data_IF_655911541474
#
_entry.id   IF_655911541474
#
_cell.length_a   1.000
_cell.length_b   1.000
_cell.length_c   1.000
_cell.angle_alpha   90.00
_cell.angle_beta   90.00
_cell.angle_gamma   90.00
#
_symmetry.space_group_name_H-M   'P 1'
#
loop_
_entity.id
_entity.type
_entity.pdbx_description
1 polymer ?
#
# COMPACT_ATOMS: atom_id res chain seq x y z
N UNK A 1 -7.42 31.74 -25.16
CA UNK A 1 -6.13 30.06 -25.37
C UNK A 1 -5.19 30.06 -23.92
N UNK A 2 -6.23 29.53 -22.72
CA UNK A 2 -4.90 28.99 -21.39
C UNK A 2 -6.18 28.28 -20.73
N UNK A 3 -6.87 27.38 -21.80
CA UNK A 3 -8.33 25.83 -21.12
C UNK A 3 -6.95 25.32 -21.51
N UNK A 4 -6.87 25.00 -23.14
CA UNK A 4 -5.81 23.79 -23.59
C UNK A 4 -4.66 23.45 -22.87
N UNK A 5 -3.82 24.79 -22.61
CA UNK A 5 -1.95 24.31 -21.64
C UNK A 5 -2.42 23.52 -20.47
N UNK A 6 -3.37 23.73 -19.71
CA UNK A 6 -3.76 22.49 -18.45
C UNK A 6 -4.38 21.11 -18.88
N UNK A 7 -5.26 21.19 -20.04
CA UNK A 7 -5.38 19.94 -20.04
C UNK A 7 -4.25 19.08 -20.32
N UNK A 8 -2.98 19.87 -20.96
CA UNK A 8 -1.68 18.84 -21.29
C UNK A 8 -0.75 18.57 -20.21
N UNK A 9 -0.68 19.83 -18.96
CA UNK A 9 -0.04 19.16 -17.80
C UNK A 9 -0.57 18.32 -17.20
N UNK A 10 -2.16 17.87 -17.72
CA UNK A 10 -2.64 16.92 -16.53
C UNK A 10 -2.56 15.32 -17.05
N UNK A 11 -2.17 15.93 -18.81
CA UNK A 11 -1.55 14.27 -19.40
C UNK A 11 -0.26 13.73 -19.14
N UNK A 12 0.49 14.55 -18.60
CA UNK A 12 1.90 14.26 -18.62
C UNK A 12 2.76 14.01 -16.64
N UNK A 13 1.51 14.20 -16.09
CA UNK A 13 1.41 13.69 -14.81
C UNK A 13 1.48 12.42 -14.60
N UNK A 14 0.75 11.58 -15.53
CA UNK A 14 -0.12 10.48 -15.80
C UNK A 14 1.50 9.28 -16.34
N UNK A 15 2.86 9.85 -16.18
CA UNK A 15 3.56 8.97 -16.99
C UNK A 15 5.25 9.14 -16.40
N UNK A 16 5.00 9.75 -15.36
CA UNK A 16 6.65 9.53 -14.48
C UNK A 16 6.21 8.63 -13.32
N UNK A 17 5.86 7.27 -13.26
CA UNK A 17 6.00 6.57 -12.16
C UNK A 17 6.69 5.59 -13.23
N UNK A 18 8.17 5.68 -13.18
CA UNK A 18 9.05 4.80 -13.87
C UNK A 18 8.92 2.99 -13.67
N UNK A 19 8.56 2.56 -14.59
CA UNK A 19 8.71 0.73 -14.80
C UNK A 19 9.37 0.41 -13.28
N UNK A 20 8.80 -1.24 -13.07
CA UNK A 20 8.80 -1.98 -12.79
C UNK A 20 8.36 -2.82 -13.02
N UNK A 21 9.43 -3.71 -13.62
CA UNK A 21 7.88 -5.01 -13.44
C UNK A 21 7.24 -6.06 -12.43
N UNK A 22 6.07 -5.34 -12.16
CA UNK A 22 5.76 -6.34 -11.13
C UNK A 22 4.47 -6.78 -11.98
N UNK A 23 4.39 -8.31 -11.49
CA UNK A 23 3.12 -8.81 -12.20
C UNK A 23 1.84 -7.96 -11.32
N UNK A 24 1.26 -7.21 -11.76
CA UNK A 24 0.35 -6.56 -11.47
C UNK A 24 -0.88 -7.65 -11.19
N UNK A 25 -1.35 -8.22 -10.55
CA UNK A 25 -2.22 -9.10 -10.40
C UNK A 25 -3.65 -8.57 -9.78
N UNK A 26 -4.54 -8.79 -10.82
CA UNK A 26 -6.21 -7.93 -10.71
C UNK A 26 -6.75 -8.83 -9.43
N UNK A 27 -6.10 -8.18 -8.34
CA UNK A 27 -6.76 -8.39 -7.07
C UNK A 27 -8.61 -7.75 -7.36
N UNK A 28 -9.36 -8.33 -7.25
CA UNK A 28 -10.91 -7.87 -6.88
C UNK A 28 -10.94 -5.92 -5.84
N UNK A 29 -11.03 -4.99 -5.77
CA UNK A 29 -10.97 -4.43 -5.24
C UNK A 29 -11.19 -4.42 -3.99
N UNK A 30 -12.17 -5.24 -3.24
CA UNK A 30 -12.68 -5.91 -2.56
C UNK A 30 -11.52 -6.49 -1.77
N UNK A 31 -10.91 -7.57 -2.28
CA UNK A 31 -10.12 -8.23 -1.53
C UNK A 31 -8.89 -7.13 -1.23
N UNK A 32 -8.18 -6.17 -1.82
CA UNK A 32 -6.98 -5.30 -1.41
C UNK A 32 -7.78 -4.62 -0.53
N UNK A 33 -8.99 -3.64 -0.43
CA UNK A 33 -9.36 -2.83 0.60
C UNK A 33 -9.68 -4.09 1.66
N UNK A 34 -10.05 -4.91 1.80
CA UNK A 34 -9.74 -5.80 2.85
C UNK A 34 -8.46 -6.00 3.81
N UNK A 35 -7.65 -6.48 2.70
CA UNK A 35 -6.31 -6.47 3.35
C UNK A 35 -5.43 -5.46 3.65
N UNK A 36 -5.65 -4.05 3.30
CA UNK A 36 -5.62 -2.78 3.61
C UNK A 36 -5.86 -2.40 4.92
N UNK A 37 -7.44 -2.65 5.40
CA UNK A 37 -7.96 -2.05 6.80
C UNK A 37 -7.21 -3.25 7.64
N UNK A 38 -7.02 -4.58 7.65
CA UNK A 38 -6.35 -5.81 8.38
C UNK A 38 -5.28 -5.13 8.46
N UNK A 39 -4.53 -5.36 7.87
CA UNK A 39 -3.06 -4.57 7.87
C UNK A 39 -2.90 -3.66 9.19
N UNK A 40 -3.27 -2.53 8.53
CA UNK A 40 -3.45 -1.40 9.24
C UNK A 40 -4.13 -1.54 10.57
N UNK A 41 -5.03 -2.32 11.09
CA UNK A 41 -5.81 -2.55 11.92
C UNK A 41 -4.62 -3.04 13.01
N UNK A 42 -3.58 -4.00 12.50
CA UNK A 42 -2.41 -5.18 13.32
C UNK A 42 -1.52 -3.66 13.30
N UNK A 43 -1.00 -2.99 12.45
CA UNK A 43 -0.27 -2.05 12.42
C UNK A 43 -0.44 -0.89 13.61
N UNK A 44 -1.67 -0.42 14.01
CA UNK A 44 -2.04 0.72 15.06
C UNK A 44 -1.88 -0.06 16.62
N UNK A 45 -2.23 -1.68 16.31
CA UNK A 45 -2.68 -2.25 17.36
C UNK A 45 -0.92 -2.31 18.17
N UNK A 46 -0.39 -2.39 17.31
CA UNK A 46 1.70 -2.52 17.50
C UNK A 46 2.40 -0.72 17.82
N UNK A 47 1.25 0.53 17.19
CA UNK A 47 1.84 1.61 17.89
C UNK A 47 0.97 2.47 18.27
N UNK A 48 1.26 2.74 19.13
CA UNK A 48 0.25 3.65 20.20
C UNK A 48 0.21 4.69 19.96
N UNK A 49 0.57 5.44 19.10
CA UNK A 49 0.89 6.92 18.20
C UNK A 49 -0.47 6.51 17.16
N UNK A 50 -0.59 5.77 16.78
CA UNK A 50 -1.43 5.47 15.39
C UNK A 50 -2.67 4.69 16.23
N UNK A 51 -3.84 5.40 15.22
CA UNK A 51 -5.17 5.12 15.70
C UNK A 51 -5.83 4.53 14.30
N UNK A 52 -6.66 3.67 13.66
CA UNK A 52 -7.42 3.40 12.71
C UNK A 52 -8.14 4.37 11.47
N UNK A 53 -8.37 5.66 12.23
CA UNK A 53 -8.46 6.65 11.93
C UNK A 53 -7.57 7.31 11.02
N UNK A 54 -6.35 7.01 11.49
CA UNK A 54 -5.23 7.21 10.54
C UNK A 54 -4.99 6.56 8.96
N UNK A 55 -6.05 5.83 8.57
CA UNK A 55 -5.85 4.99 7.59
C UNK A 55 -5.21 5.98 6.40
N UNK A 56 -5.48 6.96 5.95
CA UNK A 56 -5.63 8.11 4.93
C UNK A 56 -4.50 8.56 5.14
N UNK A 57 -3.42 8.31 6.05
CA UNK A 57 -2.36 9.28 6.05
C UNK A 57 -1.08 8.03 6.08
N UNK A 58 -1.69 7.03 5.31
CA UNK A 58 -0.57 5.31 5.10
C UNK A 58 -0.56 5.48 3.79
N UNK A 59 0.39 4.97 3.04
CA UNK A 59 0.50 4.16 2.03
C UNK A 59 0.46 2.53 2.20
N UNK A 60 0.26 1.66 1.47
CA UNK A 60 0.48 0.55 1.33
C UNK A 60 0.80 -0.43 0.11
N UNK A 61 1.51 -1.17 -0.08
CA UNK A 61 2.04 -1.76 -1.19
C UNK A 61 1.82 -2.86 -0.98
N UNK A 62 1.38 -3.98 -1.72
CA UNK A 62 0.45 -4.89 -1.59
C UNK A 62 1.49 -5.91 -2.86
N UNK A 63 1.84 -6.84 -2.46
CA UNK A 63 2.50 -8.02 -3.13
C UNK A 63 2.53 -9.38 -3.35
N UNK A 64 1.65 -9.33 -4.27
CA UNK A 64 1.07 -11.41 -3.88
C UNK A 64 2.91 -12.31 -4.83
N UNK A 65 3.00 -12.51 -3.63
CA UNK A 65 4.41 -13.91 -3.99
C UNK A 65 2.85 -15.47 -4.39
N UNK A 66 3.63 -15.65 -5.75
CA UNK A 66 3.06 -17.08 -6.30
C UNK A 66 1.82 -17.64 -5.82
N UNK A 67 0.78 -16.74 -5.68
CA UNK A 67 -0.69 -16.67 -5.14
C UNK A 67 -0.52 -17.68 -3.82
N UNK A 68 0.34 -17.04 -3.21
CA UNK A 68 0.62 -18.08 -1.81
C UNK A 68 0.26 -16.82 -0.34
N UNK A 69 1.41 -16.16 -0.78
CA UNK A 69 1.39 -15.20 0.38
C UNK A 69 1.05 -13.55 -0.14
N UNK A 70 1.09 -12.93 0.80
CA UNK A 70 0.67 -11.34 0.72
C UNK A 70 1.12 -10.65 1.26
N UNK A 71 2.39 -9.60 1.05
CA UNK A 71 3.13 -9.11 1.59
C UNK A 71 2.22 -7.46 1.63
N UNK A 72 1.87 -6.92 2.55
CA UNK A 72 1.41 -5.60 2.96
C UNK A 72 3.28 -4.78 3.51
N UNK A 73 3.24 -3.67 2.85
CA UNK A 73 4.10 -2.76 3.56
C UNK A 73 2.77 -1.60 3.79
N UNK A 74 3.45 -1.23 4.59
CA UNK A 74 2.43 0.11 5.31
C UNK A 74 3.78 1.26 5.68
N UNK A 75 3.90 2.47 5.16
CA UNK A 75 4.48 3.81 5.03
C UNK A 75 3.81 4.78 5.32
N UNK A 76 3.88 5.78 5.82
CA UNK A 76 3.55 7.13 6.57
C UNK A 76 3.55 7.76 4.63
N UNK A 77 2.75 8.65 4.22
CA UNK A 77 2.45 9.05 2.99
C UNK A 77 3.86 10.94 3.42
N UNK A 78 3.44 11.12 4.35
CA UNK A 78 5.10 11.95 4.52
C UNK A 78 6.40 11.90 4.75
N UNK A 79 7.02 10.29 4.08
CA UNK A 79 8.01 9.96 4.46
C UNK A 79 8.18 8.72 3.26
N UNK A 80 9.39 9.36 2.21
CA UNK A 80 9.76 8.89 1.38
C UNK A 80 10.13 7.75 1.42
N UNK A 81 11.44 7.15 2.51
CA UNK A 81 12.38 6.09 2.77
C UNK A 81 11.94 5.17 3.79
N UNK A 82 11.83 3.96 3.96
CA UNK A 82 11.79 3.04 5.31
C UNK A 82 10.44 3.08 5.58
N UNK A 83 9.61 1.66 5.12
CA UNK A 83 8.63 0.90 5.61
C UNK A 83 8.26 0.39 6.95
N UNK A 84 7.35 1.27 7.77
CA UNK A 84 7.36 1.21 9.17
C UNK A 84 6.96 -0.33 9.45
N UNK A 85 5.89 -0.78 8.69
CA UNK A 85 5.86 -2.09 8.79
C UNK A 85 5.71 -3.25 7.61
N UNK A 86 6.09 -4.16 7.73
CA UNK A 86 5.67 -5.29 6.58
C UNK A 86 5.23 -6.55 7.59
N UNK A 87 3.92 -6.81 7.01
CA UNK A 87 3.00 -7.47 7.27
C UNK A 87 2.80 -8.96 6.11
N UNK A 88 3.18 -9.70 6.51
CA UNK A 88 2.80 -11.21 5.41
C UNK A 88 1.56 -12.17 5.84
N UNK A 89 0.64 -12.35 4.80
CA UNK A 89 -0.32 -13.12 4.77
C UNK A 89 -0.47 -14.31 4.28
N UNK A 90 -0.91 -15.70 4.38
CA UNK A 90 -1.29 -16.73 3.79
C UNK A 90 -2.59 -16.24 2.64
N UNK A 91 -2.77 -17.36 2.26
CA UNK A 91 -3.89 -17.43 1.32
C UNK A 91 -5.34 -17.16 1.92
N UNK A 92 -5.20 -17.64 3.28
CA UNK A 92 -6.82 -17.47 3.80
C UNK A 92 -6.42 -16.27 4.96
N UNK A 93 -5.32 -15.12 4.92
CA UNK A 93 -5.71 -13.99 5.35
C UNK A 93 -5.12 -14.51 6.87
N UNK A 94 -4.26 -15.23 7.38
CA UNK A 94 -3.62 -16.01 8.28
C UNK A 94 -2.55 -14.80 8.04
N UNK A 95 -1.99 -14.38 9.60
CA UNK A 95 -0.52 -13.58 9.58
C UNK A 95 0.83 -15.12 9.38
N UNK A 96 1.83 -15.17 8.75
CA UNK A 96 2.52 -15.54 9.03
C UNK A 96 4.15 -14.89 9.26
N UNK A 97 3.90 -14.05 9.17
CA UNK A 97 4.91 -13.03 9.53
C UNK A 97 4.65 -11.69 9.57
N UNK A 98 5.19 -11.01 10.38
CA UNK A 98 5.18 -9.09 10.77
C UNK A 98 6.49 -8.57 11.09
N UNK A 99 6.89 -7.65 10.64
CA UNK A 99 7.90 -6.37 11.31
C UNK A 99 7.60 -5.01 11.22
N UNK A 100 7.70 -4.66 12.64
CA UNK A 100 7.88 -3.15 12.81
C UNK A 100 8.81 -2.12 12.89
N UNK A 101 9.11 -1.83 12.17
CA UNK A 101 10.89 -0.55 11.81
C UNK A 101 11.59 -1.62 12.32
N UNK A 102 12.70 -0.79 12.25
CA UNK A 102 14.02 -1.43 12.73
C UNK A 102 14.49 -0.27 13.65
#
# INVERSE_FOLDING_TARGET
MKKLFYLICILLLLFSCSTNNKIKLNLSTEKEHKIMVLSFKRFAEMNSDVKLDDIDKYCFDINMLDNKNIYVYISPKDIILGGDAKIMYDNNFDIIFEQYGE
#
